data_IF_515898446792
#
_entry.id   IF_515898446792
#
_cell.length_a   1.000
_cell.length_b   1.000
_cell.length_c   1.000
_cell.angle_alpha   90.00
_cell.angle_beta   90.00
_cell.angle_gamma   90.00
#
_symmetry.space_group_name_H-M   'P 1'
#
loop_
_entity.id
_entity.type
_entity.pdbx_description
1 polymer ?
#
# COMPACT_ATOMS: atom_id res chain seq x y z
N UNK A 1 3.03 15.25 11.23
CA UNK A 1 3.05 14.36 11.95
C UNK A 1 2.22 13.33 11.08
N UNK A 2 3.11 11.92 11.50
CA UNK A 2 2.27 10.81 11.07
C UNK A 2 2.83 9.92 11.94
N UNK A 3 1.50 9.16 12.54
CA UNK A 3 1.54 7.96 14.10
C UNK A 3 1.48 6.60 12.82
N UNK A 4 2.49 6.07 13.10
CA UNK A 4 2.19 4.31 13.32
C UNK A 4 2.98 3.85 14.39
N UNK A 5 2.55 3.15 15.72
CA UNK A 5 3.19 2.87 16.88
C UNK A 5 4.06 3.94 18.18
N UNK A 6 2.68 4.68 19.05
CA UNK A 6 3.06 5.76 19.57
C UNK A 6 4.65 6.33 20.09
N UNK A 7 5.39 6.44 18.84
CA UNK A 7 7.14 7.40 19.50
C UNK A 7 6.77 8.31 18.57
N UNK A 8 6.44 9.58 19.48
CA UNK A 8 6.29 10.52 18.66
C UNK A 8 7.76 11.32 19.26
N UNK A 9 8.62 11.45 17.46
CA UNK A 9 10.12 12.03 17.50
C UNK A 9 10.03 13.52 17.91
N UNK A 10 11.16 13.53 18.50
CA UNK A 10 11.18 14.55 19.12
C UNK A 10 12.47 15.68 18.60
N UNK A 11 12.68 16.78 18.50
CA UNK A 11 13.52 17.98 17.88
C UNK A 11 14.55 17.93 19.18
N UNK A 12 16.13 18.47 18.31
CA UNK A 12 17.32 18.01 18.58
C UNK A 12 16.74 19.22 20.46
N UNK A 13 16.64 20.07 20.42
CA UNK A 13 16.57 21.06 21.39
C UNK A 13 15.65 20.05 22.61
N UNK A 14 14.41 19.30 22.06
CA UNK A 14 13.53 18.70 23.01
C UNK A 14 14.48 17.73 24.21
N UNK A 15 15.24 16.76 23.15
CA UNK A 15 16.12 15.74 23.12
C UNK A 15 17.14 16.04 24.25
N UNK A 16 18.25 17.66 23.70
CA UNK A 16 19.26 17.65 24.90
C UNK A 16 18.95 18.27 25.78
N UNK A 17 17.58 19.08 26.01
CA UNK A 17 16.97 19.59 26.94
C UNK A 17 16.80 19.01 27.89
N UNK A 18 16.06 17.61 27.76
CA UNK A 18 15.70 17.85 28.49
C UNK A 18 16.83 16.25 29.21
N UNK A 19 17.97 15.42 28.69
CA UNK A 19 18.75 14.94 28.87
C UNK A 19 19.71 16.01 30.12
N UNK A 20 19.69 17.03 29.74
CA UNK A 20 20.63 17.86 30.86
C UNK A 20 19.62 18.31 31.75
N UNK A 21 18.52 18.48 31.70
CA UNK A 21 17.57 18.67 33.20
C UNK A 21 17.27 17.27 34.07
N UNK A 22 17.73 15.96 33.34
CA UNK A 22 17.92 14.54 34.11
C UNK A 22 19.37 14.64 34.59
N UNK A 23 19.90 15.49 33.94
CA UNK A 23 21.67 14.60 34.10
C UNK A 23 22.15 15.99 35.33
N UNK A 24 20.89 17.09 35.68
CA UNK A 24 21.01 18.42 36.21
C UNK A 24 19.78 17.99 37.86
N UNK A 25 19.55 16.25 38.04
CA UNK A 25 18.68 16.25 38.95
C UNK A 25 17.39 17.02 38.92
N UNK A 26 16.54 17.22 38.27
CA UNK A 26 15.56 17.82 37.93
C UNK A 26 14.27 16.70 37.94
N UNK A 27 13.26 16.98 38.64
CA UNK A 27 12.39 15.92 38.88
C UNK A 27 12.09 15.74 37.30
N UNK A 28 11.37 14.53 37.37
CA UNK A 28 10.55 14.30 35.58
C UNK A 28 10.09 15.17 34.90
N UNK A 29 8.56 15.58 36.52
CA UNK A 29 7.65 16.21 36.06
C UNK A 29 8.13 17.70 35.95
N UNK A 30 8.93 18.05 36.20
CA UNK A 30 9.46 19.77 35.57
C UNK A 30 9.98 19.62 34.05
N UNK A 31 10.53 18.22 33.74
CA UNK A 31 11.22 18.20 32.34
C UNK A 31 9.96 17.93 31.46
N UNK A 32 8.97 16.79 31.71
CA UNK A 32 7.47 17.04 31.03
C UNK A 32 6.96 18.37 30.81
N UNK A 33 7.07 19.16 31.76
CA UNK A 33 6.09 20.45 31.76
C UNK A 33 6.71 21.35 30.70
N UNK A 34 7.99 21.46 31.07
CA UNK A 34 8.86 22.52 29.97
C UNK A 34 8.89 22.14 28.59
N UNK A 35 9.07 20.90 28.28
CA UNK A 35 9.01 20.29 27.01
C UNK A 35 7.66 20.06 26.72
N UNK A 36 6.76 19.54 27.43
CA UNK A 36 5.28 19.30 26.74
C UNK A 36 5.44 17.91 26.10
N UNK A 37 6.46 16.76 26.55
CA UNK A 37 6.70 15.42 26.49
C UNK A 37 5.89 14.72 27.58
N UNK A 38 5.44 13.42 26.97
CA UNK A 38 4.86 12.11 28.23
C UNK A 38 5.96 11.95 28.70
N UNK A 39 5.94 11.06 29.99
CA UNK A 39 6.45 10.11 30.48
C UNK A 39 7.25 9.00 29.61
N UNK A 40 6.26 8.50 28.77
CA UNK A 40 7.04 7.23 28.11
C UNK A 40 8.49 8.05 26.44
N UNK A 41 7.81 9.04 26.49
CA UNK A 41 8.75 9.80 25.58
C UNK A 41 10.28 10.03 26.26
N UNK A 42 10.31 11.03 27.42
CA UNK A 42 11.14 11.37 28.53
C UNK A 42 11.72 9.64 28.98
N UNK A 43 11.21 8.47 28.94
CA UNK A 43 12.26 7.81 29.68
C UNK A 43 12.62 6.60 28.21
N UNK A 44 12.48 6.87 27.40
CA UNK A 44 12.45 6.85 25.58
C UNK A 44 14.13 7.39 25.48
N UNK A 45 13.90 8.80 25.63
CA UNK A 45 14.87 9.47 25.12
C UNK A 45 16.36 9.13 26.51
N UNK A 46 15.92 8.94 27.77
CA UNK A 46 16.84 8.29 28.47
C UNK A 46 17.48 7.47 28.40
N UNK A 47 16.49 6.50 27.90
CA UNK A 47 16.95 5.28 27.52
C UNK A 47 18.00 5.01 26.38
N UNK A 48 17.43 5.67 25.71
CA UNK A 48 18.40 5.42 24.30
C UNK A 48 19.91 6.85 24.60
N UNK A 49 19.59 7.86 25.29
CA UNK A 49 21.15 8.52 25.90
C UNK A 49 21.81 7.13 26.47
N UNK A 50 21.38 6.89 27.49
CA UNK A 50 22.44 5.67 28.08
C UNK A 50 22.63 4.77 27.07
N UNK A 51 21.85 3.80 26.30
CA UNK A 51 22.46 2.71 25.26
C UNK A 51 23.23 3.08 24.43
N UNK A 52 23.59 4.91 23.87
CA UNK A 52 24.57 5.20 22.93
C UNK A 52 25.78 5.09 23.62
N UNK A 53 25.79 5.47 25.14
CA UNK A 53 26.90 5.77 25.97
C UNK A 53 27.99 7.10 25.33
N UNK A 54 27.17 7.98 24.96
CA UNK A 54 27.64 9.47 24.21
C UNK A 54 27.33 10.45 25.29
N UNK A 55 28.58 11.30 25.69
CA UNK A 55 28.64 12.48 26.69
C UNK A 55 27.47 12.98 26.07
N UNK A 56 26.85 14.07 26.74
CA UNK A 56 26.06 15.04 26.60
C UNK A 56 26.90 16.36 25.88
N UNK A 57 27.87 16.78 25.84
CA UNK A 57 29.19 17.54 25.57
C UNK A 57 29.34 17.12 24.40
N UNK A 58 29.46 15.92 23.68
CA UNK A 58 29.81 15.13 22.37
C UNK A 58 29.11 15.50 21.68
N UNK A 59 27.20 14.91 22.33
CA UNK A 59 26.06 15.35 21.31
C UNK A 59 25.82 17.06 21.17
N UNK A 60 26.03 17.24 21.98
CA UNK A 60 25.85 19.39 21.62
C UNK A 60 27.30 19.67 20.37
N UNK A 61 27.68 18.76 20.28
CA UNK A 61 29.01 19.58 19.22
C UNK A 61 28.37 18.68 17.69
N UNK A 62 27.63 17.56 17.64
CA UNK A 62 26.81 17.12 16.69
C UNK A 62 25.63 18.05 15.75
N UNK A 63 25.77 17.96 14.38
CA UNK A 63 24.72 18.49 14.17
C UNK A 63 23.36 17.56 14.67
N UNK A 64 22.32 18.70 14.57
CA UNK A 64 20.97 18.97 15.34
C UNK A 64 20.64 17.35 14.59
N UNK A 65 20.94 17.34 12.86
CA UNK A 65 19.78 15.96 12.47
C UNK A 65 20.39 14.62 12.63
N UNK A 66 22.12 14.87 13.28
CA UNK A 66 22.44 13.22 13.49
C UNK A 66 22.19 13.09 14.84
N UNK A 67 21.72 14.12 15.72
CA UNK A 67 21.41 14.18 17.37
C UNK A 67 19.99 13.64 16.75
N UNK A 68 18.93 13.90 16.72
CA UNK A 68 17.81 13.54 16.27
C UNK A 68 17.30 12.13 15.03
N UNK A 69 18.26 11.89 14.10
CA UNK A 69 18.71 10.36 13.79
C UNK A 69 19.07 9.32 14.44
N UNK A 70 20.10 10.08 15.61
CA UNK A 70 20.69 9.35 16.48
C UNK A 70 19.57 8.09 17.62
N UNK A 71 18.81 9.60 17.95
CA UNK A 71 17.90 9.25 19.29
C UNK A 71 16.41 8.56 18.40
N UNK A 72 16.46 8.82 17.28
CA UNK A 72 14.82 8.34 16.72
C UNK A 72 15.25 7.96 15.24
N UNK A 73 16.47 6.79 14.71
CA UNK A 73 16.65 5.90 13.58
C UNK A 73 15.73 6.24 12.94
N UNK A 74 15.79 6.47 11.70
CA UNK A 74 14.91 6.29 11.12
C UNK A 74 14.43 4.93 10.49
N UNK A 75 13.69 4.48 11.27
CA UNK A 75 13.20 2.75 11.13
C UNK A 75 12.90 2.31 9.56
N UNK A 76 14.09 2.43 8.77
CA UNK A 76 13.57 1.03 7.85
C UNK A 76 13.58 -0.15 8.79
N UNK A 77 12.28 -0.47 9.42
CA UNK A 77 12.46 -1.82 10.47
C UNK A 77 13.33 -2.81 9.97
N UNK A 78 13.95 -3.44 9.29
CA UNK A 78 14.90 -5.22 9.40
C UNK A 78 13.89 -4.66 7.62
N UNK A 79 15.41 -3.77 6.68
CA UNK A 79 14.97 -4.57 5.75
C UNK A 79 15.97 -5.60 5.42
N UNK A 80 15.11 -7.05 5.89
CA UNK A 80 16.23 -8.26 5.50
C UNK A 80 16.32 -7.22 3.85
N UNK A 81 17.78 -7.33 3.53
CA UNK A 81 18.71 -6.88 2.14
C UNK A 81 17.62 -7.81 1.07
N UNK A 82 16.40 -8.05 0.77
CA UNK A 82 15.62 -8.79 -0.07
C UNK A 82 15.96 -7.36 -1.49
N UNK A 83 17.06 -8.26 -2.35
CA UNK A 83 16.79 -7.55 -3.60
C UNK A 83 15.87 -6.81 -4.38
N UNK A 84 15.99 -5.85 -4.70
CA UNK A 84 14.53 -5.65 -5.73
C UNK A 84 14.40 -6.19 -6.87
N UNK A 85 12.54 -6.88 -6.92
CA UNK A 85 12.43 -7.12 -8.35
C UNK A 85 12.69 -6.23 -9.41
N UNK A 86 13.15 -7.38 -10.67
CA UNK A 86 13.18 -6.64 -12.00
C UNK A 86 11.73 -6.14 -12.56
N UNK A 87 11.72 -4.57 -12.21
CA UNK A 87 10.64 -3.70 -12.37
C UNK A 87 10.49 -3.66 -14.07
N UNK A 88 11.40 -3.10 -14.59
CA UNK A 88 11.65 -2.99 -16.23
C UNK A 88 10.64 -4.71 -16.77
N UNK A 89 11.55 -5.57 -16.40
CA UNK A 89 10.84 -6.61 -16.89
C UNK A 89 9.32 -7.00 -16.74
N UNK A 90 8.91 -6.56 -15.33
CA UNK A 90 7.24 -6.54 -15.11
C UNK A 90 7.00 -5.85 -15.95
N UNK A 91 6.92 -4.47 -16.18
CA UNK A 91 6.86 -3.19 -17.01
C UNK A 91 6.31 -3.74 -18.40
N UNK A 92 7.51 -4.48 -18.89
CA UNK A 92 7.19 -4.55 -20.68
C UNK A 92 6.24 -5.81 -20.41
N UNK A 93 6.40 -6.44 -19.82
CA UNK A 93 5.24 -7.64 -19.51
C UNK A 93 3.70 -7.28 -19.75
N UNK A 94 3.56 -6.45 -18.55
CA UNK A 94 2.67 -5.34 -18.82
C UNK A 94 1.76 -4.86 -19.76
N UNK A 95 2.37 -4.14 -20.61
CA UNK A 95 2.95 -3.10 -21.14
C UNK A 95 2.66 -3.44 -22.95
N UNK A 96 2.93 -5.10 -22.96
CA UNK A 96 3.14 -5.77 -24.62
C UNK A 96 2.03 -5.68 -25.12
N UNK A 97 1.72 -5.27 -26.01
CA UNK A 97 0.13 -5.72 -27.10
C UNK A 97 -0.48 -7.08 -26.61
N UNK A 98 -1.72 -6.88 -26.30
CA UNK A 98 -2.43 -8.31 -26.32
C UNK A 98 -2.23 -8.90 -24.62
N UNK A 99 -1.07 -8.13 -24.07
CA UNK A 99 -0.88 -9.37 -22.74
C UNK A 99 -2.11 -9.08 -21.90
N UNK A 100 -2.35 -10.22 -21.35
CA UNK A 100 -3.52 -10.14 -19.79
C UNK A 100 -2.82 -10.80 -18.25
N UNK A 101 -1.47 -9.74 -18.92
CA UNK A 101 -0.43 -9.70 -17.28
C UNK A 101 -1.28 -8.12 -16.93
N UNK A 102 -1.46 -8.53 -15.70
CA UNK A 102 -1.54 -7.50 -14.25
C UNK A 102 -0.28 -7.49 -13.26
N UNK A 103 0.00 -6.42 -12.60
CA UNK A 103 0.63 -6.46 -11.57
C UNK A 103 0.41 -6.98 -10.68
N UNK A 104 -0.93 -7.41 -10.82
CA UNK A 104 -1.45 -8.56 -9.28
C UNK A 104 -0.76 -10.22 -9.94
N UNK A 105 -0.65 -10.71 -11.14
CA UNK A 105 -0.28 -11.70 -11.47
C UNK A 105 1.25 -11.92 -11.93
N UNK A 106 1.95 -10.27 -12.18
CA UNK A 106 3.63 -10.07 -11.40
C UNK A 106 3.66 -10.12 -10.53
N UNK A 107 3.26 -10.22 -8.99
CA UNK A 107 3.37 -10.53 -8.25
C UNK A 107 3.33 -11.76 -7.75
N UNK A 108 2.54 -12.73 -7.99
CA UNK A 108 2.54 -14.02 -7.82
C UNK A 108 3.49 -14.68 -8.30
N UNK A 109 4.14 -14.62 -10.04
CA UNK A 109 5.30 -14.92 -10.46
C UNK A 109 6.42 -14.65 -9.54
N UNK A 110 6.53 -13.60 -9.09
CA UNK A 110 7.97 -12.90 -8.03
C UNK A 110 7.51 -13.79 -7.06
N UNK A 111 6.52 -14.09 -6.55
CA UNK A 111 6.77 -14.60 -5.14
C UNK A 111 6.51 -16.35 -5.22
N UNK A 112 6.29 -16.55 -5.86
CA UNK A 112 6.46 -18.32 -6.56
C UNK A 112 7.89 -18.24 -6.35
N UNK A 113 8.95 -17.53 -6.53
CA UNK A 113 10.00 -17.53 -7.58
C UNK A 113 10.76 -17.43 -5.87
N UNK A 114 10.48 -16.32 -5.28
CA UNK A 114 11.14 -15.60 -3.85
C UNK A 114 10.12 -15.85 -3.31
N UNK A 115 10.03 -17.21 -2.06
CA UNK A 115 9.06 -17.06 -1.33
C UNK A 115 9.06 -16.25 -0.03
N UNK A 116 10.36 -15.83 -0.04
CA UNK A 116 10.70 -15.19 1.49
C UNK A 116 10.81 -13.36 1.24
N UNK A 117 10.47 -13.12 -0.22
CA UNK A 117 10.82 -11.88 -1.00
C UNK A 117 9.31 -10.57 -0.46
N UNK A 118 9.45 -10.05 -1.10
CA UNK A 118 8.46 -8.69 -1.01
C UNK A 118 6.38 -9.40 -0.94
N UNK A 119 6.09 -8.62 0.38
CA UNK A 119 4.73 -9.24 -0.07
C UNK A 119 3.82 -8.23 -0.68
N UNK A 120 2.58 -8.67 -1.17
CA UNK A 120 1.70 -8.03 -2.14
C UNK A 120 1.85 -6.20 -2.40
N UNK A 121 1.38 -6.05 -0.89
CA UNK A 121 1.29 -4.27 -0.80
C UNK A 121 2.95 -3.65 -0.67
N UNK A 122 4.39 -4.34 -0.62
CA UNK A 122 5.40 -3.63 -0.32
C UNK A 122 5.63 -3.96 -2.29
N UNK A 123 5.42 -4.80 -3.08
CA UNK A 123 5.91 -5.04 -4.33
C UNK A 123 4.97 -4.25 -5.05
N UNK A 124 3.67 -3.70 -4.90
CA UNK A 124 2.83 -2.81 -5.51
C UNK A 124 3.24 -1.45 -5.20
N UNK A 125 3.89 -0.53 -4.36
CA UNK A 125 4.83 0.56 -3.72
C UNK A 125 5.83 0.37 -4.89
N UNK A 126 6.61 -0.31 -4.24
CA UNK A 126 8.06 -0.21 -4.91
C UNK A 126 7.90 -0.55 -6.80
N UNK A 127 6.72 -1.18 -7.07
CA UNK A 127 6.18 -0.84 -8.51
C UNK A 127 6.03 0.27 -8.94
N UNK A 128 5.14 0.57 -7.88
CA UNK A 128 4.17 2.00 -8.37
C UNK A 128 5.15 3.08 -8.43
N UNK A 129 6.41 3.42 -7.39
CA UNK A 129 7.29 4.39 -7.14
C UNK A 129 8.01 4.09 -8.72
N UNK A 130 8.91 2.88 -8.98
CA UNK A 130 9.53 2.48 -10.40
C UNK A 130 8.83 3.40 -11.05
N UNK A 131 7.36 3.39 -11.45
CA UNK A 131 6.57 3.40 -12.38
C UNK A 131 6.81 5.28 -12.46
N UNK A 132 6.55 5.84 -11.06
CA UNK A 132 6.81 7.38 -10.94
C UNK A 132 7.91 8.18 -11.78
N UNK A 133 9.13 7.15 -10.90
CA UNK A 133 10.30 7.72 -11.90
C UNK A 133 10.99 7.53 -13.15
N UNK A 134 10.15 6.67 -13.72
CA UNK A 134 10.69 6.38 -15.50
C UNK A 134 10.13 6.79 -16.07
N UNK A 135 8.89 6.84 -15.74
CA UNK A 135 7.26 7.01 -16.55
C UNK A 135 6.60 8.38 -16.66
N UNK A 136 6.47 8.69 -15.26
CA UNK A 136 6.40 9.85 -14.92
C UNK A 136 4.82 9.06 -14.35
N UNK A 137 3.82 10.37 -13.19
CA UNK A 137 3.35 9.69 -12.33
C UNK A 137 1.92 9.99 -13.36
N UNK A 138 1.01 9.10 -13.60
CA UNK A 138 -0.01 9.52 -14.40
C UNK A 138 -1.28 9.39 -12.66
N UNK A 139 -1.16 10.92 -12.70
CA UNK A 139 -2.04 11.31 -11.39
C UNK A 139 -3.17 11.99 -11.90
N UNK A 140 -4.19 11.82 -12.89
CA UNK A 140 -5.77 12.31 -13.02
C UNK A 140 -6.46 11.27 -12.43
N UNK A 141 -6.69 11.73 -11.14
CA UNK A 141 -7.78 10.85 -11.03
C UNK A 141 -9.23 12.07 -10.44
N UNK A 142 -9.71 12.30 -11.36
CA UNK A 142 -11.54 13.74 -10.75
C UNK A 142 -12.30 12.30 -9.92
N UNK A 143 -12.37 12.76 -9.04
CA UNK A 143 -13.88 11.84 -7.89
C UNK A 143 -14.87 12.50 -8.65
N UNK A 144 -15.79 10.85 -9.03
CA UNK A 144 -17.07 11.52 -9.84
C UNK A 144 -17.91 11.14 -8.57
N UNK A 145 -19.25 12.18 -7.97
CA UNK A 145 -19.74 11.52 -7.26
C UNK A 145 -21.26 10.72 -8.14
N UNK A 146 -21.23 9.87 -7.20
CA UNK A 146 -22.39 9.52 -7.61
C UNK A 146 -23.79 9.16 -6.69
N UNK A 147 -25.04 9.35 -6.95
CA UNK A 147 -25.96 8.78 -6.37
C UNK A 147 -26.59 7.02 -6.23
N UNK A 148 -26.87 6.85 -5.23
CA UNK A 148 -27.57 5.43 -5.12
C UNK A 148 -28.85 5.11 -5.91
N UNK A 149 -28.40 3.95 -6.73
CA UNK A 149 -29.49 3.60 -7.91
C UNK A 149 -29.87 4.49 -8.74
N UNK A 150 -29.20 5.62 -8.94
CA UNK A 150 -29.39 6.33 -10.40
C UNK A 150 -29.01 5.83 -11.72
N UNK A 151 -27.26 5.65 -11.62
CA UNK A 151 -26.71 5.20 -12.42
C UNK A 151 -26.17 3.28 -12.19
N UNK A 152 -26.21 3.01 -13.31
CA UNK A 152 -25.75 0.93 -13.12
C UNK A 152 -25.00 0.94 -14.38
N UNK A 153 -23.89 0.10 -13.94
CA UNK A 153 -22.90 0.01 -15.50
C UNK A 153 -23.11 -1.21 -15.73
N UNK A 154 -23.24 -1.33 -17.43
CA UNK A 154 -23.14 -2.37 -17.42
C UNK A 154 -21.97 -3.06 -18.37
N UNK A 155 -20.84 -4.19 -19.08
CA UNK A 155 -20.16 -4.60 -19.98
C UNK A 155 -20.57 -5.48 -20.23
N UNK A 156 -19.97 -6.23 -21.32
CA UNK A 156 -19.41 -7.01 -22.19
C UNK A 156 -17.77 -7.59 -21.49
N UNK A 157 -17.42 -8.45 -21.23
CA UNK A 157 -16.11 -8.95 -21.42
C UNK A 157 -15.63 -8.99 -22.76
N UNK A 158 -15.15 -8.48 -23.30
CA UNK A 158 -14.56 -8.65 -24.87
C UNK A 158 -13.95 -9.93 -24.80
N UNK A 159 -12.49 -10.16 -23.50
CA UNK A 159 -12.14 -11.83 -24.22
C UNK A 159 -13.55 -13.25 -23.73
N UNK A 160 -13.62 -13.81 -24.80
CA UNK A 160 -14.52 -15.07 -24.81
C UNK A 160 -13.72 -16.23 -24.45
N UNK A 161 -13.54 -16.54 -23.66
CA UNK A 161 -12.76 -17.97 -23.13
C UNK A 161 -13.89 -19.55 -23.32
N UNK A 162 -13.12 -20.28 -24.03
CA UNK A 162 -13.75 -21.36 -24.01
C UNK A 162 -13.45 -22.50 -22.67
N UNK A 163 -15.06 -22.18 -22.17
CA UNK A 163 -15.24 -22.61 -21.00
C UNK A 163 -16.25 -23.56 -20.61
N UNK A 164 -17.50 -23.55 -21.66
CA UNK A 164 -18.35 -24.66 -21.57
C UNK A 164 -18.17 -25.42 -22.77
N UNK A 165 -18.10 -26.40 -22.11
CA UNK A 165 -18.36 -28.36 -22.78
C UNK A 165 -19.30 -28.99 -22.64
N UNK A 166 -19.96 -28.71 -24.15
CA UNK A 166 -21.14 -30.07 -24.46
C UNK A 166 -20.84 -31.29 -24.26
N UNK A 167 -21.46 -31.71 -22.61
CA UNK A 167 -21.13 -33.07 -22.26
C UNK A 167 -21.91 -34.34 -23.49
N UNK A 168 -22.61 -33.96 -24.40
CA UNK A 168 -23.21 -34.91 -25.21
C UNK A 168 -22.39 -34.85 -26.27
N UNK A 169 -21.63 -33.89 -26.94
CA UNK A 169 -20.64 -33.90 -27.98
C UNK A 169 -19.38 -33.75 -28.12
N UNK A 170 -18.76 -33.33 -26.36
CA UNK A 170 -17.75 -33.29 -26.27
C UNK A 170 -16.89 -31.86 -26.68
N UNK A 171 -17.79 -30.36 -27.68
CA UNK A 171 -17.42 -29.64 -27.91
C UNK A 171 -17.35 -28.21 -26.77
N UNK A 172 -16.22 -27.73 -27.61
CA UNK A 172 -15.69 -26.39 -26.02
C UNK A 172 -16.26 -24.98 -26.64
N UNK A 173 -17.24 -24.60 -26.14
CA UNK A 173 -18.03 -23.05 -27.06
C UNK A 173 -17.14 -22.32 -26.43
N UNK A 174 -17.55 -21.15 -26.44
CA UNK A 174 -16.97 -19.95 -26.46
C UNK A 174 -17.94 -19.42 -25.43
N UNK A 175 -17.76 -18.67 -24.15
CA UNK A 175 -18.71 -18.00 -23.26
C UNK A 175 -18.62 -16.50 -23.69
N UNK A 176 -19.82 -15.78 -22.96
CA UNK A 176 -19.32 -14.08 -23.10
C UNK A 176 -19.71 -13.67 -21.50
N UNK A 177 -18.94 -12.96 -21.20
CA UNK A 177 -18.99 -12.76 -19.39
C UNK A 177 -20.12 -11.70 -19.28
N UNK A 178 -20.99 -11.21 -18.89
CA UNK A 178 -21.74 -10.36 -18.64
C UNK A 178 -21.43 -9.85 -17.09
N UNK A 179 -20.98 -8.53 -16.86
CA UNK A 179 -20.77 -8.12 -15.73
C UNK A 179 -21.58 -6.51 -15.61
N UNK A 180 -22.23 -6.49 -14.42
CA UNK A 180 -22.68 -5.06 -14.03
C UNK A 180 -22.34 -4.70 -12.56
N UNK A 181 -22.66 -3.64 -12.90
CA UNK A 181 -22.10 -2.75 -11.06
C UNK A 181 -23.09 -1.77 -10.68
N UNK A 182 -23.27 -1.53 -9.14
CA UNK A 182 -24.17 -0.33 -9.18
C UNK A 182 -23.41 0.64 -8.68
N UNK A 183 -23.09 1.89 -9.15
CA UNK A 183 -22.06 2.97 -9.35
C UNK A 183 -21.79 3.30 -7.48
N UNK A 184 -22.47 2.92 -6.41
CA UNK A 184 -22.52 3.30 -5.68
C UNK A 184 -21.80 2.19 -4.80
N UNK A 185 -22.26 0.73 -5.18
CA UNK A 185 -21.27 -0.26 -4.29
C UNK A 185 -19.93 -0.59 -4.92
N UNK A 186 -19.27 -0.99 -4.57
CA UNK A 186 -18.10 -2.25 -4.87
C UNK A 186 -19.27 -3.35 -5.05
N UNK A 187 -19.95 -3.72 -5.54
CA UNK A 187 -20.46 -5.22 -5.89
C UNK A 187 -20.39 -5.36 -7.22
N UNK A 188 -19.99 -6.48 -7.36
CA UNK A 188 -20.03 -6.74 -8.52
C UNK A 188 -20.77 -8.08 -9.23
N UNK A 189 -21.49 -7.88 -9.86
CA UNK A 189 -22.20 -9.27 -10.16
C UNK A 189 -21.62 -9.70 -11.74
N UNK A 190 -21.29 -11.04 -11.57
CA UNK A 190 -20.74 -11.22 -13.13
C UNK A 190 -21.57 -12.63 -13.99
N UNK A 191 -21.97 -13.01 -14.87
CA UNK A 191 -22.23 -14.47 -15.79
C UNK A 191 -21.71 -14.38 -16.91
N UNK A 192 -21.97 -16.17 -16.95
CA UNK A 192 -21.81 -16.46 -18.68
C UNK A 192 -22.23 -16.64 -19.32
N UNK A 193 -22.84 -15.95 -20.33
CA UNK A 193 -23.71 -16.60 -21.48
C UNK A 193 -23.43 -17.17 -22.75
N UNK A 194 -24.10 -17.78 -23.17
CA UNK A 194 -23.52 -18.58 -24.87
C UNK A 194 -23.52 -17.11 -25.61
N UNK A 195 -23.78 -15.63 -25.90
CA UNK A 195 -23.94 -14.91 -26.65
C UNK A 195 -24.37 -13.82 -25.91
N UNK A 196 -23.86 -12.32 -26.85
CA UNK A 196 -24.71 -10.90 -26.25
C UNK A 196 -25.74 -10.46 -26.92
N UNK A 197 -26.62 -11.20 -27.32
CA UNK A 197 -28.19 -10.92 -27.94
C UNK A 197 -29.03 -10.73 -26.55
N UNK A 198 -30.09 -9.63 -27.23
CA UNK A 198 -30.74 -9.58 -25.93
C UNK A 198 -31.62 -10.32 -25.11
N UNK A 199 -31.67 -11.60 -25.59
CA UNK A 199 -32.60 -12.40 -24.48
C UNK A 199 -31.50 -12.51 -23.35
N UNK A 200 -29.92 -12.89 -23.94
CA UNK A 200 -29.18 -13.13 -22.85
C UNK A 200 -28.49 -11.72 -21.93
N UNK A 201 -28.87 -10.62 -22.44
CA UNK A 201 -28.42 -9.16 -21.98
C UNK A 201 -29.70 -9.22 -20.96
N UNK A 202 -31.32 -9.38 -21.27
CA UNK A 202 -32.32 -9.04 -20.26
C UNK A 202 -32.14 -10.25 -19.27
N UNK A 203 -31.94 -11.18 -19.43
CA UNK A 203 -31.60 -12.59 -18.73
C UNK A 203 -30.54 -11.86 -17.87
N UNK A 204 -28.61 -11.20 -17.71
CA UNK A 204 -28.41 -10.36 -16.94
C UNK A 204 -29.06 -9.24 -16.28
N UNK A 205 -29.80 -8.84 -16.40
CA UNK A 205 -30.45 -7.40 -15.85
C UNK A 205 -30.62 -7.72 -14.57
N UNK A 206 -29.97 -7.00 -13.79
CA UNK A 206 -30.01 -6.94 -12.13
C UNK A 206 -31.07 -6.68 -11.14
N UNK A 207 -32.33 -6.11 -12.25
CA UNK A 207 -33.68 -6.11 -11.37
C UNK A 207 -34.13 -7.51 -10.99
N UNK A 208 -33.56 -8.56 -11.25
CA UNK A 208 -33.59 -9.60 -10.71
C UNK A 208 -32.19 -10.22 -9.13
N UNK A 209 -31.40 -9.31 -9.25
CA UNK A 209 -29.92 -9.91 -8.63
C UNK A 209 -29.93 -8.71 -7.54
N UNK A 210 -30.19 -8.29 -7.69
CA UNK A 210 -29.96 -6.97 -6.57
C UNK A 210 -31.41 -6.39 -5.48
N UNK A 211 -32.56 -7.07 -5.74
CA UNK A 211 -33.64 -7.07 -4.83
C UNK A 211 -34.01 -8.66 -4.57
#
# INVERSE_FOLDING_TARGET
MITKEGITMQDYNTIIGSIQMRLNGCQTKSVMDRYKIGSGTLNLIMSRYHANGIPIEELRMMAPKEVEDLFYPQKNLQRKDIPLPDFQYYYDRIHTPGSRMNISFCWLDYKEKNPDGYEKSQFYEYFNRFIAENYGGQKVSMAVNRIPGEKMYIDWVGDQPELLTDTETGEINKVHIFATTLGVSSLIYAEAFPNEKLPCFIEGEPVKVFL
#
